data_IF_973931759399
#
_entry.id   IF_973931759399
#
_cell.length_a   1.000
_cell.length_b   1.000
_cell.length_c   1.000
_cell.angle_alpha   90.00
_cell.angle_beta   90.00
_cell.angle_gamma   90.00
#
_symmetry.space_group_name_H-M   'P 1'
#
loop_
_entity.id
_entity.type
_entity.pdbx_description
1 polymer ?
#
# COMPACT_ATOMS: atom_id res chain seq x y z
N UNK A 1 18.34 7.14 -32.54
CA UNK A 1 18.45 6.79 -30.96
C UNK A 1 16.98 6.12 -30.47
N UNK A 2 16.78 5.26 -30.28
CA UNK A 2 15.39 4.65 -30.14
C UNK A 2 15.33 3.52 -29.53
N UNK A 3 15.78 3.55 -28.34
CA UNK A 3 15.85 2.83 -27.50
C UNK A 3 15.85 2.92 -25.80
N UNK A 4 14.66 3.82 -25.61
CA UNK A 4 14.57 3.98 -23.70
C UNK A 4 12.96 4.29 -23.89
N UNK A 5 12.05 4.40 -24.26
CA UNK A 5 10.54 4.34 -24.16
C UNK A 5 9.67 3.29 -23.66
N UNK A 6 10.56 1.85 -24.35
CA UNK A 6 9.89 0.72 -23.93
C UNK A 6 10.14 -0.14 -22.32
N UNK A 7 11.59 0.53 -21.97
CA UNK A 7 12.31 0.03 -20.57
C UNK A 7 11.87 1.25 -19.53
N UNK A 8 11.71 2.04 -19.98
CA UNK A 8 10.78 3.30 -19.03
C UNK A 8 9.31 3.03 -18.63
N UNK A 9 8.84 2.55 -20.27
CA UNK A 9 7.46 1.98 -19.71
C UNK A 9 6.86 0.85 -18.29
N UNK A 10 8.07 -0.18 -18.80
CA UNK A 10 7.92 -1.45 -17.93
C UNK A 10 8.60 -1.00 -16.53
N UNK A 11 9.72 -0.35 -16.34
CA UNK A 11 9.80 0.01 -14.99
C UNK A 11 9.03 0.43 -14.13
N UNK A 12 8.16 1.79 -14.96
CA UNK A 12 7.39 2.20 -14.27
C UNK A 12 6.02 1.35 -13.82
N UNK A 13 6.00 0.43 -14.49
CA UNK A 13 4.74 -0.88 -14.48
C UNK A 13 5.04 -1.47 -13.27
N UNK A 14 6.46 -1.75 -13.13
CA UNK A 14 7.57 -2.55 -12.20
C UNK A 14 7.35 -2.05 -10.89
N UNK A 15 7.72 -0.74 -10.96
CA UNK A 15 7.38 0.28 -9.64
C UNK A 15 6.33 0.81 -9.17
N UNK A 16 4.83 0.93 -9.76
CA UNK A 16 3.73 0.41 -9.50
C UNK A 16 3.16 -0.37 -8.94
N UNK A 17 3.38 -1.93 -9.42
CA UNK A 17 3.23 -2.97 -8.76
C UNK A 17 3.82 -2.98 -7.15
N UNK A 18 5.42 -2.79 -7.29
CA UNK A 18 5.84 -3.39 -6.21
C UNK A 18 5.90 -2.49 -4.76
N UNK A 19 4.98 -0.75 -5.04
CA UNK A 19 4.94 -0.15 -4.70
C UNK A 19 3.64 -0.48 -3.59
N UNK A 20 2.66 -1.11 -4.90
CA UNK A 20 1.03 -1.80 -4.34
C UNK A 20 1.42 -2.41 -3.07
N UNK A 21 2.55 -3.52 -3.20
CA UNK A 21 2.69 -4.49 -2.72
C UNK A 21 3.00 -4.11 -0.95
N UNK A 22 4.40 -2.70 -1.40
CA UNK A 22 4.49 -1.96 -0.22
C UNK A 22 3.56 -1.46 0.59
N UNK A 23 2.98 -1.14 0.10
CA UNK A 23 1.76 -0.58 0.76
C UNK A 23 0.54 -1.58 1.36
N UNK A 24 0.56 -2.62 0.55
CA UNK A 24 -0.47 -3.55 1.18
C UNK A 24 0.22 -4.28 2.35
N UNK A 25 1.85 -4.77 2.68
CA UNK A 25 2.24 -5.34 4.04
C UNK A 25 2.35 -3.80 5.14
N UNK A 26 2.31 -2.84 4.60
CA UNK A 26 2.63 -1.65 5.56
C UNK A 26 1.53 -1.69 6.21
N UNK A 27 -0.20 -1.82 5.17
CA UNK A 27 -1.46 -1.49 5.96
C UNK A 27 -1.57 -2.48 6.77
N UNK A 28 -1.48 -3.92 6.73
CA UNK A 28 -1.73 -4.96 7.11
C UNK A 28 -0.89 -5.23 8.29
N UNK A 29 0.20 -4.94 8.54
CA UNK A 29 1.35 -4.86 10.14
C UNK A 29 0.53 -3.40 11.08
N UNK A 30 0.26 -2.15 10.11
CA UNK A 30 -0.07 -1.08 11.24
C UNK A 30 -1.76 -1.68 11.31
N UNK A 31 -2.45 -2.42 10.60
CA UNK A 31 -3.62 -2.94 10.82
C UNK A 31 -3.74 -3.33 12.08
N UNK A 32 -2.81 -4.42 12.34
CA UNK A 32 -2.28 -5.53 12.98
C UNK A 32 -1.69 -4.99 14.73
N UNK A 33 -0.91 -4.40 14.36
CA UNK A 33 -0.10 -3.48 15.49
C UNK A 33 -1.55 -2.73 16.56
N UNK A 34 -1.97 -1.97 15.10
CA UNK A 34 -2.86 -1.41 15.91
C UNK A 34 -4.38 -1.91 16.46
N UNK A 35 -4.64 -2.98 16.38
CA UNK A 35 -5.66 -4.07 17.13
C UNK A 35 -5.17 -4.54 18.36
N UNK A 36 -3.48 -4.78 18.71
CA UNK A 36 -3.05 -5.70 19.52
C UNK A 36 -2.53 -4.98 20.34
N UNK A 37 -2.27 -3.06 20.03
CA UNK A 37 -2.03 -2.22 20.96
C UNK A 37 -3.03 -1.28 21.06
N UNK A 38 -4.23 -1.29 20.92
CA UNK A 38 -5.62 -0.27 20.83
C UNK A 38 -5.36 -0.28 22.50
N UNK A 39 -5.41 -1.04 23.31
CA UNK A 39 -5.59 -0.30 24.64
C UNK A 39 -4.50 0.94 25.44
N UNK A 40 -3.23 0.38 24.77
CA UNK A 40 -2.44 1.38 24.66
C UNK A 40 -2.27 2.62 24.45
N UNK A 41 -3.24 2.63 22.67
CA UNK A 41 -3.07 3.99 22.32
C UNK A 41 -4.53 4.62 22.31
N UNK A 42 -5.46 4.59 23.42
CA UNK A 42 -6.81 4.88 23.39
C UNK A 42 -7.49 4.96 22.28
N UNK A 43 -8.90 5.21 22.27
CA UNK A 43 -9.53 4.78 21.56
C UNK A 43 -9.66 5.83 20.04
N UNK A 44 -9.40 7.03 20.03
CA UNK A 44 -9.60 7.80 18.96
C UNK A 44 -8.39 7.44 18.10
N UNK A 45 -6.80 7.26 18.57
CA UNK A 45 -5.62 6.87 18.26
C UNK A 45 -6.28 5.94 17.71
N UNK A 46 -6.45 4.83 18.47
CA UNK A 46 -6.65 3.12 17.49
C UNK A 46 -7.79 2.97 16.48
N UNK A 47 -8.40 4.10 16.29
CA UNK A 47 -9.83 4.31 15.10
C UNK A 47 -8.80 5.12 14.01
N UNK A 48 -8.16 5.92 14.23
CA UNK A 48 -7.68 6.27 13.18
C UNK A 48 -6.69 5.67 12.91
N UNK A 49 -5.95 4.84 13.38
CA UNK A 49 -4.66 4.11 12.62
C UNK A 49 -5.35 2.71 11.96
N UNK A 50 -6.28 2.35 12.68
CA UNK A 50 -6.84 1.19 12.02
C UNK A 50 -8.05 1.73 10.78
N UNK A 51 -8.04 2.76 10.73
CA UNK A 51 -9.00 2.97 9.25
C UNK A 51 -7.60 3.49 8.05
N UNK A 52 -6.70 4.39 8.87
CA UNK A 52 -5.15 4.33 7.74
C UNK A 52 -4.40 2.94 7.50
N UNK A 53 -4.62 2.05 8.03
CA UNK A 53 -4.10 0.55 7.91
C UNK A 53 -5.09 0.44 7.00
N UNK A 54 -6.68 -0.34 6.92
CA UNK A 54 -7.51 -0.24 5.95
C UNK A 54 -7.41 0.31 4.21
N UNK A 55 -6.92 1.16 4.27
CA UNK A 55 -7.07 1.92 3.16
C UNK A 55 -5.04 1.56 2.78
N UNK A 56 -4.77 1.64 3.47
CA UNK A 56 -3.01 1.12 2.94
C UNK A 56 -3.21 -0.11 1.86
N UNK A 57 -4.01 -0.85 2.75
CA UNK A 57 -4.22 -2.36 1.92
C UNK A 57 -5.02 -2.30 0.61
N UNK A 58 -6.16 -1.47 0.95
CA UNK A 58 -7.18 -0.72 -0.26
C UNK A 58 -6.53 -0.41 -1.08
N UNK A 59 -5.22 0.38 -1.16
CA UNK A 59 -4.60 0.95 -1.98
C UNK A 59 -3.80 0.30 -2.91
N UNK A 60 -3.25 -0.30 -1.98
CA UNK A 60 -2.13 -1.47 -2.20
C UNK A 60 -2.58 -2.77 -3.11
N UNK A 61 -3.92 -2.81 -3.00
CA UNK A 61 -4.42 -4.00 -4.09
C UNK A 61 -4.78 -3.31 -4.97
N UNK A 62 -5.44 -1.76 -5.13
CA UNK A 62 -5.62 -1.16 -6.21
C UNK A 62 -4.54 -1.36 -7.18
N UNK A 63 -3.40 -0.79 -6.45
CA UNK A 63 -2.42 -0.37 -7.48
C UNK A 63 -1.69 -2.11 -8.45
N UNK A 64 -2.09 -3.11 -7.26
CA UNK A 64 -1.38 -4.35 -7.94
C UNK A 64 -2.62 -4.78 -8.84
N UNK A 65 -3.89 -4.73 -8.84
CA UNK A 65 -4.88 -4.99 -9.93
C UNK A 65 -4.73 -3.97 -10.66
N UNK A 66 -4.53 -2.81 -10.03
CA UNK A 66 -4.27 -1.94 -11.67
C UNK A 66 -4.35 -2.69 -13.10
N UNK A 67 -4.93 -2.54 -14.31
CA UNK A 67 -4.30 -2.78 -15.75
C UNK A 67 -3.77 -1.25 -16.02
N UNK A 68 -2.54 -1.98 -17.01
CA UNK A 68 -1.55 -0.59 -17.45
C UNK A 68 -2.62 -1.03 -18.71
N UNK A 69 -3.43 -0.04 -18.89
CA UNK A 69 -3.84 0.12 -20.58
C UNK A 69 -3.12 1.21 -21.00
#
# INVERSE_FOLDING_TARGET
MSRNEGEVSLGFIFLEKFSGFVLLIVGIILSYYTHISRWDLGEAAAFFFMVVGILLVFLGLLLIIAKIE
#
